data_IF_987662369844
#
_entry.id   IF_987662369844
#
_cell.length_a   1.000
_cell.length_b   1.000
_cell.length_c   1.000
_cell.angle_alpha   90.00
_cell.angle_beta   90.00
_cell.angle_gamma   90.00
#
_symmetry.space_group_name_H-M   'P 1'
#
loop_
_entity.id
_entity.type
_entity.pdbx_description
1 polymer ?
#
# COMPACT_ATOMS: atom_id res chain seq x y z
N UNK A 1 11.94 -13.45 -21.37
CA UNK A 1 13.12 -13.49 -20.98
C UNK A 1 12.43 -13.91 -19.64
N UNK A 2 13.48 -14.29 -18.62
CA UNK A 2 13.59 -14.15 -17.01
C UNK A 2 14.97 -13.26 -16.75
N UNK A 3 14.45 -12.32 -15.64
CA UNK A 3 15.96 -11.03 -15.46
C UNK A 3 16.15 -11.59 -14.01
N UNK A 4 17.24 -11.63 -13.59
CA UNK A 4 17.87 -11.81 -11.82
C UNK A 4 18.42 -10.04 -12.05
N UNK A 5 17.54 -9.78 -10.74
CA UNK A 5 18.22 -8.32 -10.24
C UNK A 5 18.78 -8.66 -8.63
N UNK A 6 19.76 -8.50 -8.54
CA UNK A 6 20.44 -7.77 -6.96
C UNK A 6 19.71 -7.08 -5.90
N UNK A 7 19.19 -7.23 -5.32
CA UNK A 7 19.29 -6.02 -3.67
C UNK A 7 20.33 -6.14 -3.18
N UNK A 8 20.32 -4.31 -2.17
CA UNK A 8 21.39 -4.10 -1.69
C UNK A 8 21.19 -5.37 -0.55
N UNK A 9 20.30 -5.77 -0.03
CA UNK A 9 20.29 -6.59 1.72
C UNK A 9 20.82 -7.81 1.20
N UNK A 10 21.49 -8.33 -0.22
CA UNK A 10 22.18 -9.82 -0.65
C UNK A 10 21.65 -10.56 -1.01
N UNK A 11 19.95 -10.21 -1.20
CA UNK A 11 18.74 -11.10 -2.03
C UNK A 11 19.06 -11.17 -3.17
N UNK A 12 18.59 -11.63 -4.44
CA UNK A 12 18.46 -11.74 -5.74
C UNK A 12 17.06 -11.87 -6.16
N UNK A 13 15.87 -11.01 -7.07
CA UNK A 13 15.06 -11.06 -7.06
C UNK A 13 14.74 -11.45 -9.04
N UNK A 14 13.74 -12.60 -9.26
CA UNK A 14 13.60 -13.10 -10.44
C UNK A 14 12.15 -12.76 -10.57
N UNK A 15 12.42 -12.23 -12.09
CA UNK A 15 11.16 -11.13 -12.68
C UNK A 15 10.91 -11.94 -13.97
N UNK A 16 9.87 -11.98 -14.67
CA UNK A 16 9.81 -13.65 -15.24
C UNK A 16 8.20 -12.84 -16.00
N UNK A 17 8.49 -12.47 -17.53
CA UNK A 17 7.33 -11.94 -18.44
C UNK A 17 6.53 -12.91 -18.93
N UNK A 18 6.53 -14.30 -19.01
CA UNK A 18 5.65 -15.54 -19.11
C UNK A 18 6.03 -16.66 -18.45
N UNK A 19 4.38 -17.48 -18.33
CA UNK A 19 4.94 -18.98 -17.40
C UNK A 19 5.97 -19.38 -17.73
N UNK A 20 6.27 -20.43 -16.66
CA UNK A 20 7.55 -21.61 -17.29
C UNK A 20 8.18 -22.22 -15.86
N UNK A 21 9.03 -22.86 -16.42
CA UNK A 21 9.97 -23.39 -15.46
C UNK A 21 11.18 -22.72 -15.82
N UNK A 22 11.94 -22.50 -14.48
CA UNK A 22 13.44 -21.39 -14.55
C UNK A 22 14.21 -22.44 -13.26
N UNK A 23 15.14 -22.92 -13.73
CA UNK A 23 16.08 -24.15 -12.92
C UNK A 23 17.09 -22.49 -12.62
N UNK A 24 16.97 -22.26 -11.46
CA UNK A 24 18.13 -21.97 -10.87
C UNK A 24 19.31 -22.53 -10.37
N UNK A 25 20.80 -22.07 -10.63
CA UNK A 25 21.87 -22.93 -10.23
C UNK A 25 22.99 -21.84 -9.36
N UNK A 26 23.22 -22.19 -8.51
CA UNK A 26 23.74 -21.19 -7.56
C UNK A 26 25.27 -22.49 -7.64
N UNK A 27 26.98 -21.31 -7.51
CA UNK A 27 28.17 -22.04 -7.47
C UNK A 27 28.57 -21.41 -6.72
N UNK A 28 29.33 -21.57 -5.82
CA UNK A 28 30.56 -21.51 -4.63
C UNK A 28 31.75 -21.42 -5.70
N UNK A 29 32.36 -19.87 -6.20
CA UNK A 29 33.73 -20.26 -6.73
C UNK A 29 34.84 -20.63 -6.39
N UNK A 30 34.87 -20.86 -5.07
CA UNK A 30 36.06 -20.92 -4.14
C UNK A 30 36.10 -22.57 -4.37
N UNK A 31 35.23 -23.30 -3.55
CA UNK A 31 35.00 -24.70 -3.44
C UNK A 31 34.83 -25.66 -4.34
N UNK A 32 33.67 -24.88 -5.83
CA UNK A 32 33.06 -26.01 -6.44
C UNK A 32 31.63 -25.97 -6.08
N UNK A 33 31.01 -25.93 -4.94
CA UNK A 33 29.81 -26.52 -4.67
C UNK A 33 28.97 -25.93 -5.40
N UNK A 34 27.64 -26.66 -5.71
CA UNK A 34 26.59 -26.71 -6.45
C UNK A 34 25.40 -26.56 -5.88
N UNK A 35 24.18 -25.63 -5.81
CA UNK A 35 23.17 -25.67 -5.37
C UNK A 35 22.25 -25.15 -6.72
N UNK A 36 21.05 -26.29 -6.63
CA UNK A 36 20.15 -25.21 -7.89
C UNK A 36 18.66 -25.60 -7.02
N UNK A 37 17.46 -24.86 -7.60
CA UNK A 37 16.39 -25.09 -7.74
C UNK A 37 15.36 -24.83 -8.59
N UNK A 38 14.32 -25.68 -9.11
CA UNK A 38 13.25 -25.01 -10.24
C UNK A 38 12.19 -24.43 -9.39
N UNK A 39 12.16 -23.37 -10.00
CA UNK A 39 10.62 -22.51 -9.86
C UNK A 39 9.99 -22.68 -11.09
N UNK A 40 8.84 -22.27 -10.77
CA UNK A 40 7.68 -22.52 -11.76
C UNK A 40 6.68 -20.95 -11.55
N UNK A 41 7.01 -20.40 -12.72
CA UNK A 41 5.98 -19.33 -12.95
C UNK A 41 4.60 -19.42 -13.49
N UNK A 42 3.59 -18.93 -12.27
CA UNK A 42 2.30 -20.04 -12.91
C UNK A 42 1.68 -18.97 -13.68
N UNK A 43 0.67 -18.89 -14.47
CA UNK A 43 0.07 -17.84 -15.05
C UNK A 43 -1.50 -17.97 -13.86
N UNK A 44 -1.79 -16.24 -13.26
CA UNK A 44 -2.88 -15.85 -12.84
C UNK A 44 -3.15 -14.59 -12.78
N UNK A 45 -4.17 -13.84 -12.00
CA UNK A 45 -4.56 -12.80 -12.41
C UNK A 45 -4.18 -11.87 -10.83
N UNK A 46 -4.14 -10.92 -11.23
CA UNK A 46 -4.14 -9.21 -10.07
C UNK A 46 -5.00 -8.40 -10.34
N UNK A 47 -5.15 -7.71 -9.20
CA UNK A 47 -5.49 -6.38 -9.26
C UNK A 47 -4.32 -5.28 -9.23
N UNK A 48 -4.34 -4.24 -9.74
CA UNK A 48 -3.41 -3.23 -9.50
C UNK A 48 -3.77 -1.81 -9.76
N UNK A 49 -3.45 -0.97 -9.08
CA UNK A 49 -1.94 -0.73 -8.50
C UNK A 49 -1.33 -2.09 -7.93
N UNK A 50 -0.58 -2.73 -7.56
CA UNK A 50 -0.14 -3.49 -6.32
C UNK A 50 0.58 -2.93 -4.99
N UNK A 51 1.27 -1.76 -5.35
CA UNK A 51 2.67 -0.85 -4.58
C UNK A 51 1.26 -0.18 -3.55
N UNK A 52 0.15 0.26 -4.08
CA UNK A 52 -1.13 1.09 -3.25
C UNK A 52 -1.47 0.27 -2.60
N UNK A 53 -1.82 0.03 -0.68
CA UNK A 53 -2.53 -0.34 0.20
C UNK A 53 -3.20 0.41 0.77
N UNK A 54 -3.04 1.87 0.45
CA UNK A 54 -3.59 2.87 1.43
C UNK A 54 -4.58 4.45 0.49
N UNK A 55 -5.40 4.76 1.04
CA UNK A 55 -5.59 5.71 0.33
C UNK A 55 -6.52 6.35 1.55
N UNK A 56 -6.32 8.00 1.37
CA UNK A 56 -6.31 9.06 2.18
C UNK A 56 -8.53 9.60 2.35
N UNK A 57 -9.02 9.42 2.38
CA UNK A 57 -10.42 10.53 2.74
C UNK A 57 -10.93 11.57 1.60
N UNK A 58 -11.49 10.92 0.82
CA UNK A 58 -11.46 11.94 -0.59
C UNK A 58 -11.05 11.28 -1.67
N UNK A 59 -9.78 10.87 -1.84
CA UNK A 59 -9.20 10.03 -2.63
C UNK A 59 -9.89 8.98 -3.74
N UNK A 60 -9.25 9.03 -4.94
CA UNK A 60 -9.79 8.07 -5.37
C UNK A 60 -8.96 7.32 -6.38
N UNK A 61 -8.85 5.93 -6.46
CA UNK A 61 -7.68 5.06 -7.02
C UNK A 61 -8.58 4.28 -8.15
N UNK A 62 -8.07 4.12 -9.12
CA UNK A 62 -8.68 3.29 -10.22
C UNK A 62 -7.63 2.34 -10.14
N UNK A 63 -8.70 1.21 -10.15
CA UNK A 63 -8.45 -0.42 -10.22
C UNK A 63 -8.42 -0.86 -11.60
N UNK A 64 -7.58 -2.32 -11.72
CA UNK A 64 -7.36 -2.58 -12.97
C UNK A 64 -7.02 -4.14 -12.57
N UNK A 65 -7.96 -5.26 -13.59
CA UNK A 65 -7.96 -6.34 -13.44
C UNK A 65 -6.54 -7.04 -14.26
N UNK A 66 -5.56 -8.09 -14.49
CA UNK A 66 -4.81 -8.09 -14.87
C UNK A 66 -4.06 -9.72 -15.34
N UNK A 67 -3.98 -10.00 -15.96
CA UNK A 67 -3.37 -11.08 -16.43
C UNK A 67 -1.85 -11.35 -16.11
N UNK A 68 -1.35 -12.20 -15.26
CA UNK A 68 0.21 -12.18 -14.65
C UNK A 68 0.48 -13.58 -15.17
N UNK A 69 1.60 -13.57 -15.63
CA UNK A 69 3.14 -12.15 -15.84
C UNK A 69 1.98 -11.63 -17.56
N UNK A 70 2.31 -10.81 -17.23
CA UNK A 70 2.01 -9.55 -18.52
C UNK A 70 1.79 -8.43 -18.81
N UNK A 71 0.42 -8.14 -17.42
CA UNK A 71 -0.16 -6.98 -17.03
C UNK A 71 -1.22 -6.60 -18.10
N UNK A 72 -1.87 -7.78 -19.14
CA UNK A 72 -2.43 -7.80 -20.13
C UNK A 72 -3.92 -7.50 -19.13
N UNK A 73 -4.40 -5.98 -19.57
CA UNK A 73 -5.63 -5.89 -18.77
C UNK A 73 -6.83 -6.97 -19.10
N UNK A 74 -7.93 -7.10 -18.04
CA UNK A 74 -9.15 -8.42 -18.17
C UNK A 74 -10.19 -7.63 -17.89
N UNK A 75 -11.21 -7.60 -18.43
CA UNK A 75 -12.81 -7.69 -17.81
C UNK A 75 -13.31 -8.26 -16.26
N UNK A 76 -13.69 -7.25 -15.60
CA UNK A 76 -13.87 -8.23 -14.39
C UNK A 76 -14.79 -7.02 -13.72
N UNK A 77 -15.44 -7.63 -12.80
CA UNK A 77 -16.62 -7.11 -11.73
C UNK A 77 -16.15 -7.09 -10.41
N UNK A 78 -16.59 -6.03 -9.73
CA UNK A 78 -15.89 -5.54 -9.10
C UNK A 78 -16.89 -5.15 -7.64
N UNK A 79 -16.31 -5.70 -6.75
CA UNK A 79 -17.67 -5.55 -5.35
C UNK A 79 -16.62 -5.12 -3.88
N UNK A 80 -16.91 -4.61 -3.25
CA UNK A 80 -16.50 -4.52 -1.99
C UNK A 80 -17.40 -5.71 -1.24
N UNK A 81 -16.66 -6.46 -0.60
CA UNK A 81 -16.54 -7.78 -0.10
C UNK A 81 -17.61 -7.55 1.54
N UNK A 82 -18.21 -6.71 1.86
CA UNK A 82 -18.99 -5.96 3.06
C UNK A 82 -19.65 -5.09 2.49
N UNK A 83 -21.25 -5.16 3.03
CA UNK A 83 -21.95 -4.01 2.71
C UNK A 83 -21.36 -2.42 3.62
N UNK A 84 -21.12 -3.02 5.03
CA UNK A 84 -20.64 -1.97 6.29
C UNK A 84 -19.29 -1.11 5.67
N UNK A 85 -18.78 -1.53 4.40
CA UNK A 85 -17.49 -1.01 3.36
C UNK A 85 -18.22 0.05 3.04
N UNK A 86 -19.77 0.46 2.21
CA UNK A 86 -19.95 1.02 1.99
C UNK A 86 -20.30 2.65 2.21
N UNK A 87 -20.19 2.57 3.75
CA UNK A 87 -19.89 3.98 4.27
C UNK A 87 -18.54 4.33 4.51
N UNK A 88 -17.62 3.61 4.40
CA UNK A 88 -16.03 3.81 4.10
C UNK A 88 -15.67 4.16 2.34
N UNK A 89 -16.32 3.76 1.59
CA UNK A 89 -16.01 3.32 0.56
C UNK A 89 -17.23 3.39 -0.59
N UNK A 90 -16.85 3.93 -1.82
CA UNK A 90 -17.49 3.68 -2.82
C UNK A 90 -16.88 2.99 -4.10
N UNK A 91 -17.10 1.79 -4.59
CA UNK A 91 -16.71 1.24 -5.91
C UNK A 91 -17.54 0.90 -7.10
N UNK A 92 -17.14 1.82 -8.27
CA UNK A 92 -17.68 1.96 -9.31
C UNK A 92 -17.83 0.28 -9.92
N UNK A 93 -18.28 -0.05 -11.64
CA UNK A 93 -18.40 -1.43 -12.23
C UNK A 93 -17.45 -1.10 -12.91
N UNK A 94 -16.35 -0.11 -12.86
CA UNK A 94 -15.46 0.18 -13.93
C UNK A 94 -14.08 -0.10 -13.01
N UNK A 95 -14.31 -0.02 -11.46
CA UNK A 95 -13.22 -0.76 -10.54
C UNK A 95 -12.81 0.90 -10.02
N UNK A 96 -13.17 1.85 -10.00
CA UNK A 96 -12.63 2.71 -9.55
C UNK A 96 -13.35 3.00 -7.94
N UNK A 97 -12.23 3.12 -7.21
CA UNK A 97 -12.88 3.04 -5.53
C UNK A 97 -12.56 4.31 -5.00
N UNK A 98 -13.59 4.51 -4.60
CA UNK A 98 -13.34 6.65 -3.79
C UNK A 98 -13.14 6.06 -2.49
N UNK A 99 -12.48 6.49 -1.34
CA UNK A 99 -12.80 6.73 0.24
C UNK A 99 -13.62 8.12 -0.05
N UNK A 100 -14.41 7.26 1.65
CA UNK A 100 -15.04 8.49 1.83
C UNK A 100 -14.45 9.34 3.04
N UNK A 101 -15.09 9.91 3.52
CA UNK A 101 -14.80 10.17 5.08
C UNK A 101 -15.07 9.41 5.87
N UNK A 102 -13.79 9.11 6.71
CA UNK A 102 -13.80 8.57 7.92
C UNK A 102 -12.89 9.26 9.27
N UNK A 103 -13.64 8.66 10.46
CA UNK A 103 -12.84 9.20 11.41
C UNK A 103 -12.05 8.78 12.05
N UNK A 104 -11.13 7.48 11.67
CA UNK A 104 -10.52 6.86 11.89
C UNK A 104 -10.01 5.95 11.07
N UNK A 105 -8.58 4.85 11.11
CA UNK A 105 -8.16 4.05 9.99
C UNK A 105 -9.06 2.91 10.20
N UNK A 106 -9.95 3.09 8.65
CA UNK A 106 -10.73 1.51 8.27
C UNK A 106 -10.30 0.83 7.01
N UNK A 107 -10.06 -0.37 7.34
CA UNK A 107 -9.90 -1.82 6.83
C UNK A 107 -11.08 -2.29 6.02
N UNK A 108 -10.71 -2.38 4.31
CA UNK A 108 -11.66 -2.16 3.91
C UNK A 108 -11.07 -3.96 2.40
N UNK A 109 -12.15 -4.53 1.97
CA UNK A 109 -11.26 -5.79 1.05
C UNK A 109 -12.26 -5.40 -0.31
N UNK A 110 -11.53 -5.34 -1.55
CA UNK A 110 -12.64 -5.53 -2.53
C UNK A 110 -11.93 -6.67 -3.44
N UNK A 111 -13.30 -7.53 -4.01
CA UNK A 111 -13.01 -8.66 -4.89
C UNK A 111 -13.55 -8.21 -6.26
N UNK A 112 -12.41 -8.48 -7.40
CA UNK A 112 -12.77 -8.58 -8.41
C UNK A 112 -12.84 -10.15 -9.18
N UNK A 113 -13.97 -10.23 -10.12
CA UNK A 113 -14.48 -11.44 -10.22
C UNK A 113 -14.09 -11.77 -12.14
N UNK A 114 -13.34 -11.99 -12.40
CA UNK A 114 -12.91 -12.02 -13.95
C UNK A 114 -14.24 -13.25 -14.68
N UNK A 115 -14.45 -12.96 -15.73
CA UNK A 115 -15.68 -13.34 -16.52
C UNK A 115 -15.15 -15.33 -16.63
N UNK A 116 -14.00 -15.32 -16.64
CA UNK A 116 -13.53 -16.93 -16.05
C UNK A 116 -13.44 -17.60 -14.66
N UNK A 117 -14.51 -16.20 -13.98
CA UNK A 117 -14.72 -17.13 -12.62
C UNK A 117 -13.52 -16.98 -11.57
N UNK A 118 -12.35 -16.81 -11.77
CA UNK A 118 -10.99 -16.30 -11.34
C UNK A 118 -11.30 -15.14 -10.30
N UNK A 119 -11.19 -15.49 -9.21
CA UNK A 119 -11.71 -14.77 -7.97
C UNK A 119 -10.19 -14.02 -7.46
N UNK A 120 -9.91 -12.51 -7.44
CA UNK A 120 -8.92 -11.62 -7.47
C UNK A 120 -9.01 -10.73 -6.08
N UNK A 121 -8.81 -10.85 -4.41
CA UNK A 121 -8.94 -9.92 -4.01
C UNK A 121 -7.87 -8.95 -3.07
N UNK A 122 -7.96 -7.93 -2.96
CA UNK A 122 -7.01 -6.57 -2.68
C UNK A 122 -8.02 -5.66 -1.34
N UNK A 123 -6.65 -5.86 -0.06
CA UNK A 123 -7.58 -4.78 0.94
C UNK A 123 -7.14 -3.64 0.45
N UNK A 124 -7.44 -2.68 1.11
CA UNK A 124 -6.87 -1.43 1.67
C UNK A 124 -7.27 -0.43 2.29
N UNK A 125 -6.60 0.02 3.60
CA UNK A 125 -6.55 1.13 4.53
C UNK A 125 -7.17 2.37 4.51
N UNK A 126 -7.92 2.97 3.98
CA UNK A 126 -8.46 4.14 4.16
C UNK A 126 -8.37 4.80 5.71
N UNK A 127 -7.54 6.22 5.15
CA UNK A 127 -7.13 7.00 6.45
C UNK A 127 -8.15 8.32 6.81
N UNK A 128 -8.11 8.31 7.74
CA UNK A 128 -9.01 9.92 7.94
C UNK A 128 -7.70 11.24 7.01
N UNK A 129 -8.51 12.15 6.92
CA UNK A 129 -8.27 13.67 6.36
C UNK A 129 -7.48 14.13 8.09
N UNK A 130 -6.56 15.33 7.53
CA UNK A 130 -6.21 15.95 9.01
C UNK A 130 -7.02 16.61 9.60
N UNK A 131 -7.80 16.87 10.20
CA UNK A 131 -8.69 17.49 10.30
C UNK A 131 -8.36 19.24 11.43
N UNK A 132 -7.08 18.69 12.60
CA UNK A 132 -6.54 19.51 13.48
C UNK A 132 -4.75 19.29 13.04
N UNK A 133 -4.56 20.49 13.70
CA UNK A 133 -2.91 20.53 14.33
C UNK A 133 -2.98 21.32 15.45
N UNK A 134 -2.12 21.21 16.28
CA UNK A 134 -2.09 21.18 17.75
C UNK A 134 -0.68 21.53 18.14
N UNK A 135 0.00 22.33 18.75
CA UNK A 135 1.18 22.81 19.45
C UNK A 135 1.21 22.43 21.14
N UNK A 136 1.96 21.21 21.38
CA UNK A 136 2.10 21.05 22.88
C UNK A 136 3.35 21.66 22.89
N UNK A 137 3.60 22.45 24.52
CA UNK A 137 4.56 22.30 24.89
C UNK A 137 4.59 21.56 26.21
N UNK A 138 5.80 20.32 26.44
CA UNK A 138 6.00 19.73 27.93
C UNK A 138 4.86 19.07 28.37
N UNK A 139 4.09 18.36 27.36
CA UNK A 139 2.91 17.74 27.74
C UNK A 139 1.75 19.01 27.98
N UNK A 140 1.85 20.12 27.98
CA UNK A 140 0.53 21.12 27.77
C UNK A 140 -0.29 21.29 27.07
N UNK A 141 -1.55 21.22 26.83
CA UNK A 141 -2.70 21.43 25.32
C UNK A 141 -2.46 23.22 25.37
N UNK A 142 -1.33 22.94 23.94
CA UNK A 142 -2.02 24.41 23.10
C UNK A 142 -2.04 26.01 24.34
N UNK A 143 -0.83 26.64 24.93
CA UNK A 143 -0.43 28.39 24.78
C UNK A 143 -0.83 28.77 23.93
N UNK A 144 -2.09 29.30 23.69
CA UNK A 144 -2.16 30.60 22.27
C UNK A 144 -0.66 31.59 22.52
N UNK A 145 -0.18 31.43 23.34
CA UNK A 145 1.42 32.52 23.69
C UNK A 145 2.02 31.39 24.70
N UNK A 146 3.46 31.30 24.11
CA UNK A 146 4.40 31.36 24.77
C UNK A 146 5.03 32.06 25.24
N UNK A 147 5.34 32.76 26.74
CA UNK A 147 5.47 33.70 27.07
C UNK A 147 7.81 32.82 27.18
N UNK A 148 8.23 32.97 26.33
CA UNK A 148 10.05 33.02 26.25
C UNK A 148 11.23 33.92 27.43
N UNK A 149 11.36 33.48 28.25
CA UNK A 149 12.12 34.21 29.26
C UNK A 149 13.51 33.93 28.26
N UNK A 150 14.51 34.92 27.90
CA UNK A 150 15.78 35.14 27.60
C UNK A 150 16.71 34.29 28.32
N UNK A 151 16.69 34.17 29.78
CA UNK A 151 17.05 33.55 30.09
C UNK A 151 17.68 32.30 30.76
N UNK A 152 16.58 31.53 30.00
CA UNK A 152 16.08 29.72 30.40
C UNK A 152 16.55 29.32 29.09
N UNK A 153 17.15 29.09 28.42
CA UNK A 153 17.32 28.43 27.17
C UNK A 153 16.50 28.02 26.04
N UNK A 154 16.87 27.39 25.63
CA UNK A 154 15.99 26.21 24.12
C UNK A 154 15.01 25.52 24.93
N UNK A 155 13.80 25.57 24.49
CA UNK A 155 12.25 25.00 24.55
C UNK A 155 12.42 23.80 23.41
N UNK A 156 11.51 22.62 23.84
CA UNK A 156 11.20 21.75 22.57
C UNK A 156 9.28 21.61 22.53
N UNK A 157 9.72 22.34 20.96
CA UNK A 157 8.03 21.98 20.71
C UNK A 157 7.46 20.75 20.25
N UNK A 158 6.34 20.17 19.80
CA UNK A 158 5.64 19.06 19.68
C UNK A 158 4.93 19.73 18.82
N UNK A 159 4.37 19.12 17.55
CA UNK A 159 3.44 19.67 16.87
C UNK A 159 2.50 17.85 16.61
N UNK A 160 1.33 17.75 16.94
CA UNK A 160 0.45 16.61 16.86
C UNK A 160 -1.01 17.16 15.92
N UNK A 161 -0.95 15.64 14.78
CA UNK A 161 -2.53 15.94 13.88
C UNK A 161 -3.33 15.05 14.61
N UNK A 162 -4.70 15.75 14.25
CA UNK A 162 -6.19 14.82 15.08
C UNK A 162 -7.00 14.69 13.31
N UNK A 163 -7.40 13.22 13.22
CA UNK A 163 -7.39 12.19 14.10
C UNK A 163 -5.53 11.92 13.70
N UNK A 164 -5.38 10.79 14.78
CA UNK A 164 -3.69 10.19 14.95
C UNK A 164 -3.58 9.64 14.05
N UNK A 165 -4.23 8.69 12.82
CA UNK A 165 -3.83 7.93 12.17
C UNK A 165 -3.78 8.96 10.99
N UNK A 166 -4.28 10.29 10.61
CA UNK A 166 -4.24 10.96 9.45
C UNK A 166 -2.62 10.97 8.72
N UNK A 167 -2.10 11.23 7.84
CA UNK A 167 -1.01 11.31 7.14
C UNK A 167 -0.12 12.34 7.43
N UNK A 168 0.99 12.59 7.76
CA UNK A 168 1.51 13.62 8.44
C UNK A 168 2.17 14.42 7.78
N UNK A 169 2.06 15.67 7.25
CA UNK A 169 2.67 16.84 6.84
C UNK A 169 3.12 18.06 7.74
N UNK A 170 3.36 17.61 8.58
CA UNK A 170 3.76 18.81 9.29
C UNK A 170 4.87 19.37 9.26
N UNK A 171 5.07 20.48 8.76
CA UNK A 171 6.50 21.41 8.16
C UNK A 171 6.56 22.56 9.22
N UNK A 172 7.60 22.78 9.66
CA UNK A 172 8.14 23.60 10.58
C UNK A 172 8.64 24.69 9.58
#
# INVERSE_FOLDING_TARGET
MAKISGSDAGGYYLERLFPGKVRLVCYDANSGAKGSKTVEFKRGTAILPQDVDTLTSGESLKLTAVTMPGGKEIEARWYLDDSAYLEYASLTRDGTLTAKSVDGARKISVTAYSDESEKMQKAFTILPQVAAVTLKYRSTENPQTLDIDLEGGSKQLKAETAPEDATNQVVW
#
